data_IF_250445328593
#
_entry.id   IF_250445328593
#
_cell.length_a   1.000
_cell.length_b   1.000
_cell.length_c   1.000
_cell.angle_alpha   90.00
_cell.angle_beta   90.00
_cell.angle_gamma   90.00
#
_symmetry.space_group_name_H-M   'P 1'
#
loop_
_entity.id
_entity.type
_entity.pdbx_description
1 polymer ?
#
# COMPACT_ATOMS: atom_id res chain seq x y z
N UNK A 1 -41.37 8.51 -12.25
CA UNK A 1 -41.56 7.53 -12.87
C UNK A 1 -40.48 6.45 -12.19
N UNK A 2 -39.85 5.07 -12.12
CA UNK A 2 -38.66 4.65 -10.91
C UNK A 2 -38.32 4.14 -12.27
N UNK A 3 -37.15 3.98 -12.63
CA UNK A 3 -36.53 3.27 -13.62
C UNK A 3 -36.19 1.90 -13.18
N UNK A 4 -36.64 0.71 -14.11
CA UNK A 4 -36.75 -0.71 -13.19
C UNK A 4 -34.94 -0.68 -12.81
N UNK A 5 -34.73 -1.18 -12.04
CA UNK A 5 -32.83 -1.92 -12.05
C UNK A 5 -33.25 -2.84 -12.73
N UNK A 6 -32.25 -3.11 -14.25
CA UNK A 6 -31.98 -4.17 -14.22
C UNK A 6 -31.73 -5.27 -13.55
N UNK A 7 -32.41 -6.40 -13.17
CA UNK A 7 -32.15 -7.37 -12.29
C UNK A 7 -30.90 -8.04 -13.60
N UNK A 8 -29.35 -7.62 -12.57
CA UNK A 8 -28.45 -8.99 -13.04
C UNK A 8 -28.96 -10.33 -13.34
N UNK A 9 -28.95 -10.94 -14.14
CA UNK A 9 -28.46 -12.44 -14.18
C UNK A 9 -28.16 -13.36 -12.66
N UNK A 10 -28.97 -14.15 -11.89
CA UNK A 10 -28.24 -14.56 -10.50
C UNK A 10 -26.76 -15.63 -11.15
N UNK A 11 -26.27 -15.41 -10.28
CA UNK A 11 -24.53 -16.27 -10.58
C UNK A 11 -25.09 -17.39 -10.02
N UNK A 12 -24.06 -18.14 -10.78
CA UNK A 12 -24.55 -19.94 -10.97
C UNK A 12 -24.20 -20.63 -9.58
N UNK A 13 -23.19 -19.93 -8.52
CA UNK A 13 -23.07 -19.91 -7.06
C UNK A 13 -23.75 -20.13 -5.95
N UNK A 14 -24.80 -19.29 -6.31
CA UNK A 14 -25.85 -18.29 -5.03
C UNK A 14 -24.60 -17.39 -4.57
N UNK A 15 -23.78 -17.37 -4.70
CA UNK A 15 -22.81 -16.09 -3.66
C UNK A 15 -23.40 -14.45 -4.72
N UNK A 16 -23.00 -13.89 -3.88
CA UNK A 16 -23.08 -12.23 -4.29
C UNK A 16 -22.29 -11.97 -5.48
N UNK A 17 -22.40 -11.38 -6.34
CA UNK A 17 -21.95 -11.00 -7.41
C UNK A 17 -20.65 -10.31 -7.15
N UNK A 18 -20.33 -9.57 -6.17
CA UNK A 18 -18.69 -8.87 -5.85
C UNK A 18 -17.94 -9.76 -5.45
N UNK A 19 -18.22 -11.40 -5.01
CA UNK A 19 -17.50 -12.27 -4.40
C UNK A 19 -17.10 -12.73 -5.59
N UNK A 20 -17.70 -12.93 -6.92
CA UNK A 20 -17.19 -13.31 -8.31
C UNK A 20 -15.90 -12.62 -8.91
N UNK A 21 -15.90 -11.09 -8.98
CA UNK A 21 -15.60 -9.50 -9.36
C UNK A 21 -14.58 -9.57 -8.76
N UNK A 22 -14.44 -9.54 -7.22
CA UNK A 22 -12.79 -9.39 -6.43
C UNK A 22 -12.19 -11.08 -7.13
N UNK A 23 -11.05 -10.43 -7.39
CA UNK A 23 -9.52 -11.07 -8.16
C UNK A 23 -8.88 -11.83 -6.76
N UNK A 24 -8.82 -12.85 -6.75
CA UNK A 24 -7.51 -13.30 -5.47
C UNK A 24 -6.45 -12.39 -5.88
N UNK A 25 -5.47 -12.35 -5.44
CA UNK A 25 -3.91 -11.72 -5.68
C UNK A 25 -3.40 -12.91 -6.43
N UNK A 26 -2.58 -12.62 -7.43
CA UNK A 26 -1.13 -13.55 -7.93
C UNK A 26 -0.32 -13.93 -6.78
N UNK A 27 0.21 -13.04 -6.75
CA UNK A 27 1.57 -13.08 -4.85
C UNK A 27 1.14 -13.81 -4.11
N UNK A 28 -0.05 -14.35 -3.80
CA UNK A 28 -0.55 -15.21 -2.66
C UNK A 28 -0.16 -16.65 -4.02
N UNK A 29 -0.69 -16.92 -4.98
CA UNK A 29 -0.86 -18.16 -5.44
C UNK A 29 1.03 -18.35 -5.46
N UNK A 30 2.07 -17.24 -6.36
CA UNK A 30 3.40 -17.33 -6.04
C UNK A 30 4.11 -17.68 -4.72
N UNK A 31 3.27 -17.17 -3.37
CA UNK A 31 3.95 -17.45 -1.90
C UNK A 31 3.69 -18.80 -1.97
N UNK A 32 2.34 -19.05 -2.14
CA UNK A 32 2.30 -21.03 -2.04
C UNK A 32 2.62 -21.60 -2.73
N UNK A 33 3.06 -21.68 -3.69
CA UNK A 33 4.07 -22.26 -5.06
C UNK A 33 5.44 -21.99 -3.95
N UNK A 34 6.13 -20.99 -3.89
CA UNK A 34 7.29 -21.05 -3.36
C UNK A 34 7.30 -21.65 -1.81
N UNK A 35 6.09 -21.66 -1.34
CA UNK A 35 6.19 -22.43 0.15
C UNK A 35 6.22 -23.93 -0.01
N UNK A 36 5.43 -24.51 -1.27
CA UNK A 36 5.64 -25.79 -1.77
C UNK A 36 7.27 -26.25 -1.82
N UNK A 37 8.25 -25.14 -2.88
CA UNK A 37 9.14 -25.44 -3.47
C UNK A 37 10.35 -25.79 -1.54
N UNK A 38 9.98 -24.97 -0.87
CA UNK A 38 10.77 -25.01 0.77
C UNK A 38 9.99 -25.88 1.17
N UNK A 39 9.09 -26.16 1.23
CA UNK A 39 8.92 -27.88 1.81
C UNK A 39 9.55 -29.00 1.21
N UNK A 40 9.96 -28.81 -0.43
CA UNK A 40 10.45 -29.72 -1.14
C UNK A 40 11.74 -29.97 -1.11
N UNK A 41 12.44 -28.89 -0.08
CA UNK A 41 13.67 -28.72 0.28
C UNK A 41 14.94 -27.77 -0.42
N UNK A 42 14.44 -26.93 -1.13
CA UNK A 42 14.41 -25.92 -2.12
C UNK A 42 14.61 -24.61 -0.88
N UNK A 43 15.90 -23.98 -1.62
CA UNK A 43 16.28 -22.80 -1.17
C UNK A 43 15.55 -21.37 -2.19
N UNK A 44 14.55 -21.05 -1.63
CA UNK A 44 13.78 -19.88 -2.11
C UNK A 44 13.86 -18.81 -2.30
N UNK A 45 14.25 -17.31 -3.02
CA UNK A 45 14.34 -16.21 -2.67
C UNK A 45 13.27 -15.12 -2.60
N UNK A 46 12.56 -14.77 -1.77
CA UNK A 46 11.50 -14.14 -1.56
C UNK A 46 11.86 -12.75 -1.76
N UNK A 47 11.19 -12.39 -3.11
CA UNK A 47 11.37 -10.72 -3.45
C UNK A 47 9.71 -10.49 -4.20
N UNK A 48 8.93 -11.63 -3.83
CA UNK A 48 7.11 -11.12 -4.52
C UNK A 48 6.84 -10.19 -2.95
N UNK A 49 6.79 -10.49 -1.83
CA UNK A 49 6.58 -9.76 -0.89
C UNK A 49 6.70 -8.91 -0.75
N UNK A 50 5.13 -8.04 -0.17
CA UNK A 50 5.36 -6.83 0.38
C UNK A 50 5.63 -6.41 1.80
N UNK A 51 6.00 -7.11 2.70
CA UNK A 51 6.58 -7.25 4.06
C UNK A 51 8.02 -6.55 4.39
N UNK A 52 8.28 -6.15 4.98
CA UNK A 52 9.44 -5.87 5.76
C UNK A 52 10.24 -6.91 6.58
N UNK A 53 11.43 -7.54 6.28
CA UNK A 53 11.74 -8.88 6.52
C UNK A 53 12.18 -8.60 8.00
N UNK A 54 12.23 -7.39 8.71
CA UNK A 54 12.82 -7.22 10.08
C UNK A 54 11.57 -7.98 11.15
N UNK A 55 11.92 -8.58 12.71
CA UNK A 55 10.74 -8.49 13.23
C UNK A 55 9.99 -7.63 13.71
N UNK A 56 9.21 -7.32 14.58
CA UNK A 56 8.57 -6.11 15.23
C UNK A 56 9.82 -5.56 16.30
N UNK A 57 9.91 -4.48 16.74
CA UNK A 57 10.89 -3.76 17.66
C UNK A 57 10.58 -4.42 19.18
N UNK A 58 11.94 -5.14 19.42
CA UNK A 58 11.66 -5.26 20.97
C UNK A 58 10.83 -4.39 21.98
N UNK A 59 10.92 -3.01 21.86
CA UNK A 59 10.24 -1.83 22.88
C UNK A 59 8.40 -2.43 22.76
N UNK A 60 8.55 -2.16 21.37
CA UNK A 60 7.05 -2.63 21.24
C UNK A 60 6.45 -3.99 21.79
N UNK A 61 7.02 -5.01 21.36
CA UNK A 61 6.92 -6.62 21.92
C UNK A 61 6.92 -6.22 23.33
N UNK A 62 7.35 -5.83 24.07
CA UNK A 62 7.80 -5.53 25.51
C UNK A 62 6.38 -4.88 25.94
N UNK A 63 6.05 -4.41 24.85
CA UNK A 63 4.91 -3.04 25.48
C UNK A 63 3.51 -4.22 25.60
N UNK A 64 3.33 -4.67 24.48
CA UNK A 64 2.15 -5.91 24.12
C UNK A 64 2.43 -6.80 25.52
N UNK A 65 3.10 -7.30 25.35
CA UNK A 65 3.47 -8.35 26.66
C UNK A 65 2.86 -7.73 27.86
N UNK A 66 3.03 -6.64 28.30
CA UNK A 66 2.76 -5.86 29.49
C UNK A 66 1.02 -5.51 29.36
N UNK A 67 0.83 -5.31 28.28
CA UNK A 67 -0.56 -4.39 28.13
C UNK A 67 -1.64 -5.71 28.15
N UNK A 68 -1.21 -7.32 27.88
CA UNK A 68 -1.54 -8.44 27.96
C UNK A 68 -1.51 -8.60 29.79
N UNK A 69 -0.39 -8.76 30.30
CA UNK A 69 -0.24 -9.23 31.44
C UNK A 69 -0.76 -7.94 32.50
N UNK A 70 -1.60 -6.97 31.83
CA UNK A 70 -2.77 -5.90 32.96
C UNK A 70 -3.67 -6.08 32.56
N UNK A 71 -4.14 -6.74 31.40
CA UNK A 71 -5.79 -6.89 30.96
C UNK A 71 -6.11 -6.02 30.30
N UNK A 72 -5.54 -5.46 29.24
CA UNK A 72 -6.09 -4.60 28.36
C UNK A 72 -6.42 -5.56 27.22
N UNK A 73 -7.46 -6.47 27.40
CA UNK A 73 -8.12 -6.92 26.54
C UNK A 73 -9.33 -6.64 25.97
N UNK A 74 -10.13 -5.54 26.51
CA UNK A 74 -11.70 -4.86 26.41
C UNK A 74 -11.47 -4.23 25.20
N UNK A 75 -12.53 -4.18 24.61
CA UNK A 75 -12.96 -2.60 23.80
C UNK A 75 -12.22 -1.26 24.26
N UNK A 76 -11.49 -0.77 23.18
CA UNK A 76 -12.00 0.57 22.98
C UNK A 76 -12.81 1.29 22.67
N UNK A 77 -12.56 2.81 22.94
CA UNK A 77 -13.62 3.59 21.79
C UNK A 77 -13.22 2.99 20.04
N UNK A 78 -14.23 3.57 19.86
CA UNK A 78 -14.54 3.37 18.16
C UNK A 78 -13.43 4.11 17.48
N UNK A 79 -13.22 5.58 17.86
CA UNK A 79 -12.15 6.17 17.44
C UNK A 79 -10.49 5.23 17.92
N UNK A 80 -10.35 4.39 18.85
CA UNK A 80 -9.54 4.29 18.97
C UNK A 80 -8.43 4.83 20.60
N UNK A 81 -7.81 4.50 21.29
CA UNK A 81 -7.01 5.36 22.33
C UNK A 81 -6.69 6.00 22.22
N UNK A 82 -7.26 7.53 23.21
CA UNK A 82 -6.88 8.76 23.42
C UNK A 82 -5.24 8.99 23.00
N UNK A 83 -4.91 8.41 24.12
CA UNK A 83 -3.16 8.40 24.14
C UNK A 83 -2.50 8.09 22.83
N UNK A 84 -3.47 6.93 22.40
CA UNK A 84 -2.56 6.73 21.02
C UNK A 84 -2.90 7.76 19.57
N UNK A 85 -3.78 8.14 19.71
CA UNK A 85 -4.45 9.31 19.24
C UNK A 85 -3.24 10.88 19.05
N UNK A 86 -2.87 10.98 20.32
CA UNK A 86 -2.36 11.64 20.72
C UNK A 86 -0.45 11.88 20.48
N UNK A 87 0.05 10.55 20.42
CA UNK A 87 0.86 9.97 20.22
C UNK A 87 1.27 10.12 18.57
N UNK A 88 0.28 10.16 18.01
CA UNK A 88 0.05 9.89 15.98
C UNK A 88 0.62 11.22 15.88
N UNK A 89 -0.54 12.13 16.52
CA UNK A 89 -0.10 13.72 16.37
C UNK A 89 0.72 14.49 16.90
N UNK A 90 1.47 13.64 18.00
CA UNK A 90 2.82 14.36 18.10
C UNK A 90 3.74 13.62 17.60
N UNK A 91 3.48 12.70 16.44
CA UNK A 91 4.34 12.23 15.80
C UNK A 91 4.52 13.00 14.09
N UNK A 92 3.39 13.81 13.40
CA UNK A 92 3.26 14.30 13.03
C UNK A 92 3.77 15.73 12.96
N UNK A 93 3.57 16.19 14.36
CA UNK A 93 3.95 17.35 14.57
C UNK A 93 5.69 17.05 14.52
N UNK A 94 6.26 16.33 15.21
CA UNK A 94 7.76 15.99 15.23
C UNK A 94 8.42 15.49 13.51
N UNK A 95 7.72 14.95 12.65
CA UNK A 95 8.25 14.82 11.64
C UNK A 95 7.78 15.39 9.92
N UNK A 96 6.62 16.47 10.88
CA UNK A 96 6.04 17.12 9.20
C UNK A 96 5.96 18.31 9.52
N UNK A 97 6.33 19.04 10.60
CA UNK A 97 5.95 20.43 11.44
C UNK A 97 4.03 20.77 11.47
N UNK A 98 3.48 19.34 11.42
CA UNK A 98 2.25 19.53 11.40
C UNK A 98 1.34 19.11 12.91
N UNK A 99 0.24 20.44 12.94
CA UNK A 99 -0.34 20.21 14.30
C UNK A 99 -1.35 19.70 13.64
N UNK A 100 -1.85 18.42 14.25
CA UNK A 100 -2.93 17.53 14.06
C UNK A 100 -3.89 17.39 15.19
N UNK A 101 -5.47 18.35 14.95
CA UNK A 101 -6.14 17.55 16.16
C UNK A 101 -6.45 15.87 16.27
N UNK A 102 -6.02 15.58 17.47
CA UNK A 102 -6.14 14.27 17.53
C UNK A 102 -7.61 13.74 17.64
N UNK A 103 -8.43 14.24 17.82
CA UNK A 103 -10.08 14.35 17.22
C UNK A 103 -9.88 14.17 16.38
N UNK A 104 -9.42 14.32 15.04
CA UNK A 104 -9.45 13.91 13.50
C UNK A 104 -8.67 12.65 13.24
N UNK A 105 -8.25 11.96 13.93
CA UNK A 105 -7.44 10.26 13.84
C UNK A 105 -8.35 9.30 14.49
N UNK A 106 -8.59 7.97 13.39
CA UNK A 106 -9.36 7.17 13.65
C UNK A 106 -8.48 6.43 13.58
N UNK A 107 -8.11 5.29 14.85
CA UNK A 107 -7.33 3.98 14.73
C UNK A 107 -8.46 3.33 14.15
N UNK A 108 -7.59 2.43 13.23
CA UNK A 108 -7.93 1.07 12.40
C UNK A 108 -7.22 0.14 13.13
N UNK A 109 -8.02 -0.82 11.99
CA UNK A 109 -7.66 -2.38 12.02
C UNK A 109 -6.63 -2.35 11.08
N UNK A 110 -5.53 -1.85 10.76
CA UNK A 110 -4.84 -2.13 9.58
C UNK A 110 -4.99 -0.57 8.53
N UNK A 111 -4.36 -0.11 7.88
CA UNK A 111 -4.77 0.41 6.61
C UNK A 111 -5.62 0.21 5.46
N UNK A 112 -5.92 -1.09 5.72
CA UNK A 112 -7.43 -1.78 5.20
C UNK A 112 -8.68 -0.99 5.78
N UNK A 113 -8.68 -1.17 7.29
CA UNK A 113 -9.84 -0.77 8.12
C UNK A 113 -9.92 0.69 7.52
N UNK A 114 -8.91 1.67 7.50
CA UNK A 114 -9.16 2.99 7.01
C UNK A 114 -9.83 3.10 5.54
N UNK A 115 -8.98 2.06 4.94
CA UNK A 115 -9.25 2.39 3.13
C UNK A 115 -10.66 2.21 3.42
N UNK A 116 -11.41 0.67 3.93
CA UNK A 116 -13.18 0.47 3.87
C UNK A 116 -13.70 1.52 4.40
N UNK A 117 -13.14 2.29 5.81
CA UNK A 117 -14.21 3.28 6.35
C UNK A 117 -14.30 4.65 5.45
N UNK A 118 -12.94 5.22 4.63
CA UNK A 118 -12.88 6.63 3.77
C UNK A 118 -13.91 5.88 2.47
N UNK A 119 -13.22 4.55 1.75
CA UNK A 119 -14.59 4.06 0.60
C UNK A 119 -15.74 4.12 1.33
N UNK A 120 -16.24 3.40 2.36
CA UNK A 120 -17.77 3.60 2.98
C UNK A 120 -18.40 4.39 3.27
N UNK A 121 -17.61 5.77 3.60
CA UNK A 121 -17.98 7.43 3.79
C UNK A 121 -18.22 8.25 2.31
N UNK A 122 -17.64 7.95 1.15
CA UNK A 122 -16.95 8.70 0.70
C UNK A 122 -17.75 8.71 -0.98
N UNK A 123 -18.23 6.94 -1.21
CA UNK A 123 -18.41 6.22 -2.50
C UNK A 123 -19.54 5.94 -2.37
N UNK A 124 -20.91 6.07 -2.68
CA UNK A 124 -21.69 5.71 -2.99
C UNK A 124 -22.13 4.15 -4.10
N UNK A 125 -23.03 3.54 -4.08
CA UNK A 125 -23.50 2.69 -5.32
C UNK A 125 -23.01 2.97 -6.84
N UNK A 126 -22.40 2.55 -7.48
CA UNK A 126 -22.04 3.40 -9.10
C UNK A 126 -21.12 4.84 -9.26
N UNK A 127 -21.04 4.98 -7.77
CA UNK A 127 -20.06 5.81 -7.91
C UNK A 127 -18.21 5.36 -8.36
N UNK A 128 -17.36 5.92 -8.53
CA UNK A 128 -16.24 5.57 -8.88
C UNK A 128 -14.89 6.47 -7.67
N UNK A 129 -13.66 6.09 -7.96
CA UNK A 129 -12.39 6.77 -7.83
C UNK A 129 -11.87 6.87 -8.64
N UNK A 130 -10.68 7.58 -8.88
CA UNK A 130 -9.86 7.72 -10.27
C UNK A 130 -8.45 7.02 -9.05
N UNK A 131 -7.58 6.17 -10.09
CA UNK A 131 -6.82 5.06 -9.00
C UNK A 131 -5.48 5.26 -10.50
N UNK A 132 -4.67 4.91 -10.16
CA UNK A 132 -3.82 5.22 -11.20
C UNK A 132 -3.59 3.28 -11.03
N UNK A 133 -3.45 3.13 -12.34
CA UNK A 133 -2.36 2.03 -13.35
C UNK A 133 -1.34 2.16 -14.12
N UNK A 134 -0.36 1.31 -13.30
CA UNK A 134 -0.70 0.49 -11.92
C UNK A 134 -0.70 1.10 -10.76
N UNK A 135 -1.22 0.68 -9.96
CA UNK A 135 -1.68 0.71 -8.21
C UNK A 135 -1.81 -0.61 -7.27
N UNK A 136 -2.02 0.14 -6.20
CA UNK A 136 -2.25 -0.88 -5.45
C UNK A 136 -3.43 -2.05 -5.29
N UNK A 137 -3.01 -3.54 -5.69
CA UNK A 137 -4.68 -4.16 -6.53
C UNK A 137 -5.96 -4.08 -5.44
N UNK A 138 -5.64 -4.11 -4.04
CA UNK A 138 -6.49 -3.36 -3.00
C UNK A 138 -7.90 -2.61 -3.09
N UNK A 139 -7.41 -1.33 -3.75
CA UNK A 139 -8.31 -0.14 -3.85
C UNK A 139 -9.05 -0.55 -4.78
N UNK A 140 -9.28 -1.29 -5.73
CA UNK A 140 -10.29 -1.21 -6.72
C UNK A 140 -11.51 -2.39 -6.06
N UNK A 141 -10.99 -3.39 -4.72
CA UNK A 141 -11.58 -4.63 -4.74
C UNK A 141 -12.13 -3.65 -3.55
N UNK A 142 -11.53 -2.89 -2.59
CA UNK A 142 -12.39 -2.04 -1.28
C UNK A 142 -13.83 -1.31 -2.06
N UNK A 143 -13.35 -0.37 -3.09
CA UNK A 143 -14.70 0.36 -3.56
C UNK A 143 -15.59 -0.61 -4.06
N UNK A 144 -15.35 -1.91 -4.92
CA UNK A 144 -16.11 -2.58 -4.96
C UNK A 144 -17.08 -3.35 -3.96
N UNK A 145 -16.28 -3.47 -3.01
CA UNK A 145 -17.39 -4.06 -1.70
C UNK A 145 -18.15 -2.95 -1.03
N UNK A 146 -17.89 -1.62 -1.77
CA UNK A 146 -19.09 -0.71 -1.11
C UNK A 146 -20.12 -0.48 -2.26
N UNK A 147 -20.06 -1.30 -3.23
CA UNK A 147 -20.66 -1.48 -4.69
C UNK A 147 -20.25 -0.01 -5.70
N UNK A 148 -19.18 0.38 -5.20
CA UNK A 148 -18.80 1.29 -6.06
C UNK A 148 -17.42 0.87 -7.11
N UNK A 149 -17.03 1.76 -7.62
CA UNK A 149 -16.41 1.16 -8.88
C UNK A 149 -14.95 2.10 -8.66
N UNK A 150 -13.93 1.25 -9.58
CA UNK A 150 -12.78 1.63 -10.19
C UNK A 150 -12.13 2.32 -11.08
N UNK A 151 -11.75 3.97 -11.52
CA UNK A 151 -11.49 4.08 -12.84
C UNK A 151 -10.36 4.12 -12.89
N UNK A 152 -9.41 2.96 -13.62
CA UNK A 152 -8.28 2.98 -13.41
C UNK A 152 -7.93 3.84 -14.85
N UNK A 153 -6.60 4.81 -14.54
CA UNK A 153 -6.15 5.94 -14.82
C UNK A 153 -5.07 5.72 -15.50
N UNK A 154 -4.09 5.21 -16.81
CA UNK A 154 -2.93 4.65 -17.43
C UNK A 154 -2.21 5.90 -16.75
N UNK A 155 -1.17 5.48 -16.08
CA UNK A 155 0.10 5.78 -15.54
C UNK A 155 1.19 5.71 -16.24
N UNK A 156 2.25 6.10 -16.27
CA UNK A 156 3.77 6.02 -17.07
C UNK A 156 5.06 6.20 -16.48
N UNK A 157 6.21 6.48 -16.93
CA UNK A 157 7.17 7.19 -16.75
C UNK A 157 7.16 8.87 -16.98
N UNK A 158 6.18 9.11 -17.83
CA UNK A 158 6.29 10.66 -17.93
C UNK A 158 5.20 11.48 -16.94
N UNK A 159 4.42 10.74 -16.21
CA UNK A 159 3.69 11.37 -14.82
C UNK A 159 4.28 10.71 -13.39
N UNK A 160 5.51 9.97 -13.65
CA UNK A 160 6.47 9.26 -12.74
C UNK A 160 5.43 8.22 -11.88
N UNK A 161 4.55 7.85 -12.78
CA UNK A 161 3.40 6.70 -12.53
C UNK A 161 2.45 7.32 -11.49
N UNK A 162 2.03 8.31 -11.22
CA UNK A 162 1.59 9.11 -10.39
C UNK A 162 0.14 9.88 -11.42
N UNK A 163 -1.28 10.38 -10.50
CA UNK A 163 -2.00 10.57 -11.14
C UNK A 163 -1.71 12.06 -11.06
N UNK A 164 -1.95 12.94 -12.19
CA UNK A 164 -1.39 14.30 -12.42
C UNK A 164 -3.04 15.16 -12.59
N UNK A 165 -2.72 16.38 -12.37
CA UNK A 165 -4.52 17.97 -12.46
C UNK A 165 -4.86 16.93 -13.86
N UNK A 166 -3.96 17.06 -14.81
CA UNK A 166 -4.36 16.83 -16.39
C UNK A 166 -4.89 15.66 -16.95
N UNK A 167 -4.45 14.48 -15.88
CA UNK A 167 -5.23 13.41 -16.16
C UNK A 167 -6.74 12.67 -15.65
N UNK A 168 -6.81 13.42 -14.42
CA UNK A 168 -7.69 13.81 -13.66
C UNK A 168 -8.57 14.17 -14.85
N UNK A 169 -8.07 15.29 -15.18
CA UNK A 169 -9.34 15.94 -15.86
C UNK A 169 -10.14 15.97 -17.16
N UNK A 170 -9.29 14.85 -17.82
CA UNK A 170 -9.54 14.02 -18.70
C UNK A 170 -10.09 12.81 -18.60
N UNK A 171 -10.04 12.60 -17.31
CA UNK A 171 -10.64 10.81 -16.95
C UNK A 171 -12.02 11.47 -16.01
N UNK A 172 -12.03 12.52 -15.55
CA UNK A 172 -13.04 13.04 -15.09
C UNK A 172 -14.75 12.77 -15.14
N UNK A 173 -16.01 12.26 -14.93
CA UNK A 173 -16.84 12.45 -15.52
C UNK A 173 -18.04 12.25 -14.30
N UNK A 174 -19.48 12.58 -14.79
CA UNK A 174 -20.20 12.64 -13.74
C UNK A 174 -20.43 11.35 -12.27
N UNK A 175 -19.78 10.25 -12.62
CA UNK A 175 -19.91 9.81 -11.34
C UNK A 175 -18.67 9.23 -10.51
N UNK A 176 -17.63 10.40 -11.35
CA UNK A 176 -16.92 10.56 -10.19
C UNK A 176 -16.83 10.96 -9.16
N UNK A 177 -16.24 10.57 -7.76
CA UNK A 177 -16.30 11.53 -6.18
C UNK A 177 -15.17 11.80 -6.00
N UNK A 178 -13.93 11.79 -6.35
CA UNK A 178 -12.92 11.89 -6.18
C UNK A 178 -11.59 10.78 -6.74
N UNK A 179 -10.13 10.71 -6.03
CA UNK A 179 -9.01 9.92 -6.29
C UNK A 179 -8.43 9.62 -5.22
N UNK A 180 -8.02 8.26 -5.33
CA UNK A 180 -6.80 7.80 -3.95
C UNK A 180 -5.61 7.96 -4.75
N UNK A 181 -4.39 8.38 -4.19
CA UNK A 181 -3.34 8.59 -4.78
C UNK A 181 -2.63 7.83 -3.10
N UNK A 182 -1.29 6.96 -3.67
CA UNK A 182 0.29 6.65 -2.86
C UNK A 182 1.29 7.37 -3.23
N UNK A 183 1.70 7.92 -2.05
CA UNK A 183 2.81 8.66 -1.68
C UNK A 183 3.67 8.00 -0.99
N UNK A 184 4.68 7.40 -0.57
CA UNK A 184 5.07 6.37 -1.93
C UNK A 184 4.31 5.72 -2.42
N UNK A 185 4.15 4.96 -3.60
CA UNK A 185 3.52 3.72 -4.19
C UNK A 185 3.88 2.72 -4.34
N UNK A 186 2.80 1.94 -4.35
CA UNK A 186 3.04 0.30 -4.58
C UNK A 186 2.71 0.34 -6.12
N UNK A 187 2.89 0.05 -7.13
CA UNK A 187 4.27 -1.34 -7.10
C UNK A 187 5.63 0.11 -7.40
N UNK A 188 5.97 1.14 -7.73
CA UNK A 188 6.74 1.86 -7.88
C UNK A 188 7.77 2.72 -7.47
N UNK A 189 7.04 2.72 -5.72
CA UNK A 189 7.94 3.97 -5.06
C UNK A 189 8.04 5.18 -5.19
N UNK A 190 7.30 5.55 -5.97
CA UNK A 190 7.26 7.21 -6.41
C UNK A 190 6.61 7.47 -5.68
N UNK A 191 7.20 9.14 -5.41
CA UNK A 191 6.79 10.24 -4.55
C UNK A 191 5.66 11.08 -4.79
N UNK A 192 5.11 11.97 -4.58
CA UNK A 192 4.54 13.16 -4.56
C UNK A 192 4.62 14.20 -3.78
N UNK A 193 5.29 15.38 -4.47
CA UNK A 193 6.17 16.58 -3.70
C UNK A 193 4.61 17.23 -3.27
N UNK A 194 4.75 18.29 -2.28
CA UNK A 194 4.13 19.53 -2.25
C UNK A 194 3.23 20.07 -2.69
N UNK A 195 3.68 20.13 -3.84
CA UNK A 195 3.34 21.09 -5.00
C UNK A 195 2.14 20.41 -5.65
N UNK A 196 2.66 19.30 -6.15
CA UNK A 196 1.53 18.02 -7.04
C UNK A 196 0.93 17.84 -6.14
N UNK A 197 0.62 17.47 -4.74
CA UNK A 197 -0.36 17.40 -3.99
C UNK A 197 -1.35 18.46 -3.87
N UNK A 198 -1.17 19.91 -4.11
CA UNK A 198 -1.36 21.06 -3.88
C UNK A 198 -2.41 20.99 -4.98
N UNK A 199 -1.56 21.05 -6.04
CA UNK A 199 -2.04 21.18 -7.42
C UNK A 199 -2.99 19.75 -7.61
N UNK A 200 -3.26 18.69 -7.15
CA UNK A 200 -4.06 17.74 -7.29
C UNK A 200 -5.44 17.99 -6.76
N UNK A 201 -4.94 18.32 -5.16
CA UNK A 201 -6.11 18.24 -4.40
C UNK A 201 -7.05 19.74 -5.15
N UNK A 202 -6.32 20.68 -5.32
CA UNK A 202 -7.43 21.74 -6.51
C UNK A 202 -8.04 21.16 -7.33
N UNK A 203 -7.93 20.78 -8.30
CA UNK A 203 -8.66 20.09 -9.19
C UNK A 203 -9.38 19.56 -9.06
N UNK A 204 -9.35 18.27 -7.75
CA UNK A 204 -10.20 17.33 -6.98
C UNK A 204 -11.36 18.51 -6.48
N UNK A 205 -11.12 19.28 -5.45
CA UNK A 205 -11.65 20.56 -5.18
C UNK A 205 -13.02 21.38 -5.97
N UNK A 206 -11.84 21.77 -7.53
CA UNK A 206 -13.02 22.39 -8.29
C UNK A 206 -13.84 21.50 -8.67
N UNK A 207 -13.83 19.94 -9.10
CA UNK A 207 -14.79 19.01 -9.14
C UNK A 207 -15.79 18.91 -8.35
N UNK A 208 -16.13 19.16 -7.03
CA UNK A 208 -16.78 19.01 -6.01
C UNK A 208 -16.24 17.41 -5.74
N UNK A 209 -14.97 17.07 -6.04
CA UNK A 209 -14.39 15.73 -5.52
C UNK A 209 -13.43 15.73 -4.35
N UNK A 210 -13.36 14.50 -3.54
CA UNK A 210 -12.44 14.18 -2.02
C UNK A 210 -11.20 13.14 -2.84
N UNK A 211 -10.14 14.06 -2.55
CA UNK A 211 -8.57 13.67 -2.21
C UNK A 211 -8.61 12.84 -1.16
N UNK A 212 -7.66 11.49 -1.37
CA UNK A 212 -7.74 10.43 -0.16
C UNK A 212 -5.95 10.22 -0.88
N UNK A 213 -5.19 10.07 0.56
CA UNK A 213 -3.73 9.83 -0.06
C UNK A 213 -2.74 8.89 1.32
N UNK A 214 -2.79 7.63 0.65
CA UNK A 214 -2.39 6.74 1.15
C UNK A 214 -0.92 6.80 1.45
N UNK A 215 -0.59 7.38 2.55
CA UNK A 215 0.66 7.68 3.33
C UNK A 215 1.53 6.22 4.10
N UNK A 216 0.77 5.06 3.70
CA UNK A 216 1.31 3.81 4.68
C UNK A 216 2.95 3.57 4.31
N UNK A 217 3.57 4.14 3.49
CA UNK A 217 5.35 4.12 3.18
C UNK A 217 6.01 5.49 3.57
N UNK A 218 5.29 6.35 4.71
CA UNK A 218 5.24 7.19 4.57
C UNK A 218 7.04 7.11 6.03
N UNK A 219 7.78 7.60 6.29
CA UNK A 219 9.16 7.16 7.04
C UNK A 219 10.16 6.20 6.26
N UNK A 220 9.65 5.30 5.10
CA UNK A 220 10.13 4.77 4.47
C UNK A 220 10.51 5.51 3.27
N UNK A 221 11.29 7.00 2.94
CA UNK A 221 11.95 7.50 1.73
C UNK A 221 13.43 8.01 2.28
N UNK A 222 13.99 7.94 0.67
CA UNK A 222 15.60 8.09 1.19
C UNK A 222 16.17 9.25 0.16
N UNK A 223 16.53 9.81 2.14
CA UNK A 223 17.33 11.41 1.79
C UNK A 223 16.59 12.66 1.79
N UNK A 224 15.44 12.18 2.08
CA UNK A 224 13.93 12.94 2.26
C UNK A 224 12.78 12.35 3.11
N UNK A 225 12.34 13.18 3.11
CA UNK A 225 11.09 13.50 4.07
C UNK A 225 9.72 13.46 3.25
N UNK A 226 9.12 12.78 3.01
CA UNK A 226 7.54 12.64 2.01
C UNK A 226 6.72 13.74 2.31
N UNK A 227 6.15 14.66 1.78
CA UNK A 227 5.47 15.25 2.11
C UNK A 227 3.90 15.18 2.38
N UNK A 228 3.42 15.08 3.21
CA UNK A 228 1.72 14.66 3.72
C UNK A 228 0.97 15.72 3.32
N UNK A 229 0.06 15.17 2.43
CA UNK A 229 -1.38 16.30 2.00
C UNK A 229 -1.72 17.12 2.77
N UNK A 230 -1.37 17.20 4.14
CA UNK A 230 -2.46 17.93 5.25
C UNK A 230 -1.25 19.11 5.46
N UNK A 231 -0.38 18.98 4.50
CA UNK A 231 0.81 20.06 4.93
C UNK A 231 -0.09 21.21 3.57
N UNK A 232 -0.76 20.70 2.96
CA UNK A 232 -1.44 21.85 1.53
C UNK A 232 -3.08 21.57 1.46
N UNK A 233 -3.36 20.36 2.35
CA UNK A 233 -4.96 20.58 2.15
C UNK A 233 -5.42 19.96 3.64
N UNK A 234 -6.20 20.27 4.59
CA UNK A 234 -6.61 20.10 5.51
C UNK A 234 -8.17 19.25 4.87
N UNK A 235 -8.37 19.39 4.18
CA UNK A 235 -9.78 18.73 4.06
C UNK A 235 -9.42 17.25 3.09
N UNK A 236 -8.32 16.72 3.07
CA UNK A 236 -7.62 15.89 2.42
C UNK A 236 -8.07 14.42 3.55
N UNK A 237 -8.37 13.25 3.11
CA UNK A 237 -8.27 12.09 4.01
C UNK A 237 -6.85 11.12 3.87
N UNK A 238 -6.30 10.97 5.36
CA UNK A 238 -4.91 10.31 5.17
C UNK A 238 -4.86 9.07 5.74
N UNK A 239 -4.55 8.20 4.81
CA UNK A 239 -4.68 6.18 5.27
C UNK A 239 -3.15 6.54 5.62
N UNK A 240 -2.84 5.70 7.17
CA UNK A 240 -1.52 5.10 7.39
C UNK A 240 -1.69 4.06 7.98
N UNK A 241 -0.54 3.31 8.38
CA UNK A 241 -0.36 2.27 8.90
C UNK A 241 0.77 1.97 9.96
N UNK A 242 0.97 1.30 10.72
CA UNK A 242 1.66 0.41 11.46
C UNK A 242 2.58 -0.36 11.02
N UNK A 243 2.05 -1.46 9.96
CA UNK A 243 2.55 -2.38 9.06
C UNK A 243 4.21 -1.78 8.06
N UNK A 244 4.36 -0.81 8.15
CA UNK A 244 5.54 -0.61 6.79
C UNK A 244 6.75 -0.27 7.99
N UNK A 245 6.99 1.12 7.95
CA UNK A 245 8.13 1.90 8.91
C UNK A 245 8.52 1.29 10.10
N UNK A 246 6.72 1.08 10.97
CA UNK A 246 6.75 1.23 12.08
C UNK A 246 7.05 -0.99 12.63
N UNK A 247 6.80 -1.91 11.18
CA UNK A 247 7.08 -2.77 11.41
C UNK A 247 6.11 -3.86 12.21
N UNK A 248 4.89 -3.46 12.58
CA UNK A 248 3.81 -3.82 13.21
C UNK A 248 3.05 -4.73 11.77
N UNK A 249 3.27 -5.62 10.94
CA UNK A 249 2.68 -6.05 9.84
C UNK A 249 1.73 -6.66 10.41
N UNK A 250 1.73 -7.83 11.32
CA UNK A 250 0.89 -8.80 11.52
C UNK A 250 -0.08 -8.17 13.25
N UNK A 251 0.08 -7.05 13.16
CA UNK A 251 -0.71 -6.55 14.77
C UNK A 251 -1.99 -5.77 14.05
N UNK A 252 -1.29 -5.18 12.65
CA UNK A 252 -3.47 -5.27 12.26
C UNK A 252 -3.50 -3.68 12.99
N UNK A 253 -2.59 -2.93 12.71
CA UNK A 253 -2.74 -1.84 12.93
C UNK A 253 -2.80 -0.55 12.43
N UNK A 254 -3.96 0.71 12.33
CA UNK A 254 -3.48 1.68 11.13
C UNK A 254 -4.02 2.99 11.93
N UNK A 255 -4.28 3.97 11.20
CA UNK A 255 -4.97 5.00 10.90
C UNK A 255 -5.39 6.03 10.17
N UNK A 256 -6.77 6.50 9.84
CA UNK A 256 -7.34 7.22 9.03
C UNK A 256 -6.92 9.03 10.04
N UNK A 257 -6.45 9.89 9.13
CA UNK A 257 -6.98 11.39 9.69
C UNK A 257 -7.75 11.72 8.46
N UNK A 258 -8.95 12.54 9.16
CA UNK A 258 -9.81 13.00 8.19
C UNK A 258 -10.19 14.21 8.76
N UNK A 259 -11.38 14.99 7.85
CA UNK A 259 -11.65 16.23 8.25
C UNK A 259 -12.76 16.16 9.30
N UNK A 260 -12.67 17.23 9.90
CA UNK A 260 -13.33 17.22 11.40
C UNK A 260 -15.38 17.05 11.13
N UNK A 261 -14.89 17.71 10.01
CA UNK A 261 -17.05 16.99 9.78
C UNK A 261 -17.18 15.87 8.94
N UNK A 262 -16.72 15.04 8.68
CA UNK A 262 -16.35 13.81 8.16
C UNK A 262 -16.13 12.68 9.50
N UNK A 263 -15.37 12.92 11.07
CA UNK A 263 -15.14 12.19 11.81
C UNK A 263 -16.84 11.83 12.83
N UNK A 264 -17.70 12.15 12.76
CA UNK A 264 -18.70 11.54 13.39
C UNK A 264 -19.31 10.36 12.59
N UNK A 265 -19.41 10.50 11.15
CA UNK A 265 -19.67 9.12 10.54
C UNK A 265 -19.04 8.50 10.45
N UNK A 266 -17.42 9.03 10.53
CA UNK A 266 -16.64 7.61 9.89
C UNK A 266 -16.51 6.93 11.41
N UNK A 267 -16.75 7.87 12.71
CA UNK A 267 -16.65 6.86 14.07
C UNK A 267 -18.20 6.09 14.06
N UNK A 268 -19.15 6.19 13.55
CA UNK A 268 -20.30 5.76 13.28
C UNK A 268 -20.26 4.57 12.78
N UNK A 269 -19.61 4.67 11.33
CA UNK A 269 -19.26 3.67 10.42
C UNK A 269 -18.11 2.04 11.62
N UNK A 270 -17.24 2.43 11.78
CA UNK A 270 -16.21 2.14 12.81
C UNK A 270 -16.99 1.58 13.78
N UNK A 271 -18.03 1.92 14.81
CA UNK A 271 -18.98 1.03 15.35
C UNK A 271 -19.96 -0.22 14.82
N UNK A 272 -20.05 0.41 13.70
CA UNK A 272 -20.88 -0.90 13.04
C UNK A 272 -19.59 -2.32 12.66
N UNK A 273 -19.14 -1.47 11.43
CA UNK A 273 -18.00 -2.53 10.94
C UNK A 273 -17.04 -3.26 11.74
N UNK A 274 -16.37 -2.87 12.83
CA UNK A 274 -15.67 -3.63 13.46
C UNK A 274 -15.29 -3.24 14.64
N UNK A 275 -16.25 -2.25 15.42
CA UNK A 275 -16.33 -2.16 16.89
C UNK A 275 -15.03 -0.54 17.21
N UNK A 276 -14.03 -1.60 17.36
CA UNK A 276 -12.46 -0.91 17.60
C UNK A 276 -11.47 -1.76 17.25
N UNK A 277 -9.91 -0.85 16.52
CA UNK A 277 -9.06 -1.64 16.60
C UNK A 277 -8.55 -2.72 17.74
N UNK A 278 -7.86 -3.64 17.47
CA UNK A 278 -7.12 -4.33 18.20
C UNK A 278 -6.72 -3.72 19.88
N UNK A 279 -7.37 -3.96 20.73
CA UNK A 279 -6.97 -3.25 22.28
C UNK A 279 -5.33 -3.38 22.43
N UNK A 280 -4.39 -4.47 22.07
CA UNK A 280 -3.24 -4.93 22.55
C UNK A 280 -2.80 -4.40 22.21
N UNK A 281 -3.07 -4.38 20.50
CA UNK A 281 -1.87 -3.71 19.66
C UNK A 281 -1.59 -1.72 19.45
N UNK A 282 -2.95 -1.07 20.09
CA UNK A 282 -2.70 -0.17 20.14
C UNK A 282 -2.07 0.23 21.55
N UNK A 283 -1.89 -0.10 22.25
CA UNK A 283 -1.38 -0.29 23.47
C UNK A 283 0.10 -0.50 23.46
N UNK A 284 0.84 -1.60 22.59
CA UNK A 284 2.06 -1.74 21.98
C UNK A 284 2.21 -0.88 21.19
N UNK A 285 1.70 -0.51 20.18
CA UNK A 285 2.11 1.27 19.61
C UNK A 285 2.36 2.39 19.90
N UNK A 286 1.89 2.11 21.12
CA UNK A 286 2.60 3.58 22.50
C UNK A 286 4.23 3.27 22.19
N UNK A 287 4.61 2.68 22.11
CA UNK A 287 6.13 2.48 22.00
C UNK A 287 6.71 2.37 20.77
N UNK A 288 5.71 2.53 19.97
CA UNK A 288 6.71 3.36 18.59
C UNK A 288 6.53 4.53 18.47
N UNK A 289 6.61 5.75 19.38
CA UNK A 289 6.55 6.80 18.82
C UNK A 289 8.26 7.34 20.29
N UNK A 290 8.27 6.18 21.12
CA UNK A 290 9.79 6.47 21.76
C UNK A 290 11.00 6.49 20.90
N UNK A 291 12.25 7.90 21.34
CA UNK A 291 12.62 7.73 21.05
C UNK A 291 13.84 6.68 20.48
N UNK A 292 14.15 5.47 21.11
CA UNK A 292 14.65 4.27 21.28
C UNK A 292 13.98 3.80 20.22
N UNK A 293 12.49 3.52 20.32
CA UNK A 293 12.01 2.74 18.78
C UNK A 293 12.14 3.52 17.44
N UNK A 294 12.53 4.69 17.57
CA UNK A 294 12.18 5.80 16.18
C UNK A 294 13.83 5.49 16.02
N UNK A 295 14.88 5.06 16.59
CA UNK A 295 16.09 5.12 16.77
C UNK A 295 16.53 3.63 15.53
N UNK A 296 15.56 2.72 15.87
CA UNK A 296 15.57 1.37 15.31
C UNK A 296 14.73 1.74 13.89
N UNK A 297 13.79 2.16 14.01
CA UNK A 297 13.23 2.32 12.90
C UNK A 297 14.19 3.23 11.49
N UNK A 298 14.93 4.53 12.17
CA UNK A 298 15.66 5.15 11.08
C UNK A 298 17.10 4.19 10.57
N UNK A 299 17.32 2.95 11.59
CA UNK A 299 18.31 2.11 11.48
C UNK A 299 17.82 1.17 10.14
N UNK A 300 16.69 0.32 9.79
CA UNK A 300 15.97 0.17 9.03
C UNK A 300 15.84 0.42 7.52
N UNK A 301 15.57 2.02 7.76
CA UNK A 301 15.15 2.63 6.75
C UNK A 301 16.65 2.98 6.08
N UNK A 302 17.53 2.60 6.65
CA UNK A 302 18.92 2.90 6.21
C UNK A 302 19.47 1.96 5.19
N UNK A 303 19.32 0.15 5.98
CA UNK A 303 19.58 -0.62 5.83
C UNK A 303 18.24 -0.84 4.00
N UNK A 304 16.98 -0.64 4.25
CA UNK A 304 16.61 0.02 3.08
C UNK A 304 17.06 0.20 1.99
N UNK A 305 17.17 1.71 1.95
CA UNK A 305 17.98 2.26 1.26
C UNK A 305 19.25 1.88 0.81
N UNK A 306 20.49 0.89 1.37
CA UNK A 306 21.53 0.21 1.13
C UNK A 306 21.06 -1.26 -0.21
N UNK A 307 20.15 -1.41 0.23
CA UNK A 307 19.33 -2.71 -0.56
C UNK A 307 19.19 -2.42 -1.97
N UNK A 308 18.62 -0.89 -2.36
CA UNK A 308 17.85 -0.27 -3.13
C UNK A 308 19.19 0.01 -3.82
N UNK A 309 20.02 0.73 -3.73
CA UNK A 309 21.36 1.38 -3.83
C UNK A 309 22.14 -0.24 -4.70
N UNK A 310 21.75 -0.97 -3.95
CA UNK A 310 22.90 -2.33 -4.80
C UNK A 310 21.70 -2.62 -5.89
N UNK A 311 20.66 -3.02 -5.20
CA UNK A 311 19.63 -3.97 -6.17
C UNK A 311 19.19 -3.33 -7.54
N UNK A 312 18.96 -1.65 -7.35
CA UNK A 312 18.57 -1.04 -8.96
C UNK A 312 19.60 -1.38 -9.70
N UNK A 313 21.00 -0.83 -9.51
CA UNK A 313 22.21 -0.90 -10.56
C UNK A 313 22.16 -2.25 -11.45
N UNK A 314 22.36 -3.12 -10.38
CA UNK A 314 22.39 -4.55 -10.75
C UNK A 314 21.34 -5.45 -11.50
N UNK A 315 20.25 -5.05 -11.53
CA UNK A 315 18.87 -5.38 -12.08
C UNK A 315 19.11 -4.55 -13.54
N UNK A 316 19.26 -3.18 -13.76
CA UNK A 316 19.79 -2.28 -14.68
C UNK A 316 20.93 -3.19 -15.86
N UNK A 317 21.72 -3.80 -15.04
CA UNK A 317 23.20 -4.23 -15.50
C UNK A 317 22.58 -5.47 -16.30
N UNK A 318 21.90 -6.34 -15.78
CA UNK A 318 20.76 -7.28 -16.35
C UNK A 318 19.89 -6.92 -17.28
N UNK A 319 19.74 -5.85 -18.04
CA UNK A 319 18.48 -5.63 -18.80
C UNK A 319 17.07 -5.04 -18.41
N UNK A 320 17.02 -5.12 -17.22
CA UNK A 320 15.83 -4.45 -16.23
C UNK A 320 15.57 -3.39 -16.98
N UNK A 321 14.63 -2.63 -17.29
CA UNK A 321 14.33 -1.06 -17.48
C UNK A 321 13.93 -0.88 -16.37
N UNK A 322 14.28 0.00 -15.48
CA UNK A 322 13.71 1.21 -14.57
C UNK A 322 14.08 2.44 -15.32
N UNK A 323 12.46 3.25 -16.20
CA UNK A 323 12.54 4.46 -16.24
C UNK A 323 12.43 5.34 -14.79
N UNK A 324 11.57 5.30 -13.88
CA UNK A 324 11.75 5.73 -13.06
C UNK A 324 12.11 5.12 -11.35
N UNK A 325 13.42 5.89 -10.90
CA UNK A 325 13.97 5.59 -9.71
C UNK A 325 13.11 6.03 -8.43
N UNK A 326 13.03 4.54 -7.43
CA UNK A 326 11.68 4.40 -6.61
C UNK A 326 12.79 5.75 -5.31
N UNK A 327 11.95 6.29 -4.98
CA UNK A 327 11.95 7.28 -4.00
C UNK A 327 11.97 6.78 -2.37
N UNK A 328 10.62 5.92 -2.08
CA UNK A 328 10.43 5.25 -0.92
C UNK A 328 9.99 4.31 -1.13
N UNK A 329 9.11 3.20 -0.36
CA UNK A 329 8.68 2.03 -0.14
C UNK A 329 10.04 0.90 -0.37
N UNK A 330 9.92 -0.41 -1.05
CA UNK A 330 10.66 -0.87 -0.79
C UNK A 330 10.66 -2.05 -2.13
N UNK A 331 10.54 -1.49 -3.25
CA UNK A 331 10.17 -2.13 -4.48
C UNK A 331 10.73 -1.32 -5.78
N UNK A 332 10.90 -2.05 -6.98
CA UNK A 332 11.79 -1.28 -7.93
C UNK A 332 10.50 -2.26 -8.97
N UNK A 333 9.84 -1.57 -9.67
CA UNK A 333 9.06 -1.55 -11.01
C UNK A 333 9.44 -1.85 -12.10
N UNK A 334 9.50 -3.10 -12.34
CA UNK A 334 10.54 -3.19 -13.64
C UNK A 334 9.80 -3.34 -15.26
N UNK A 335 10.26 -2.65 -16.26
CA UNK A 335 10.02 -3.38 -17.60
C UNK A 335 10.53 -4.35 -18.13
N UNK A 336 9.95 -5.34 -17.79
CA UNK A 336 10.59 -6.84 -18.89
C UNK A 336 10.23 -7.15 -20.56
N UNK A 337 9.96 -5.75 -21.14
CA UNK A 337 9.34 -5.85 -22.18
C UNK A 337 10.64 -6.18 -23.39
N UNK A 338 11.81 -5.90 -23.14
CA UNK A 338 13.10 -6.93 -23.55
C UNK A 338 13.34 -8.04 -23.61
N UNK A 339 12.64 -8.82 -22.40
CA UNK A 339 12.71 -10.10 -22.36
C UNK A 339 11.21 -10.75 -22.49
N UNK A 340 10.25 -10.37 -22.61
CA UNK A 340 8.87 -11.11 -22.91
C UNK A 340 7.52 -10.24 -23.15
N UNK A 341 7.16 -10.50 -23.63
CA UNK A 341 5.54 -10.19 -23.34
C UNK A 341 4.58 -10.35 -22.25
N UNK A 342 4.68 -11.99 -21.96
CA UNK A 342 4.36 -12.44 -20.80
C UNK A 342 5.06 -12.25 -19.31
N UNK A 343 4.61 -11.45 -18.73
CA UNK A 343 5.66 -11.09 -17.14
C UNK A 343 5.14 -12.32 -16.12
N UNK A 344 3.62 -12.72 -16.50
CA UNK A 344 3.64 -14.18 -15.88
C UNK A 344 4.25 -15.43 -15.84
N UNK A 345 4.30 -15.64 -17.21
CA UNK A 345 5.41 -17.52 -17.66
C UNK A 345 6.54 -16.95 -16.84
N UNK A 346 6.87 -15.55 -17.47
CA UNK A 346 8.40 -14.87 -16.90
C UNK A 346 9.06 -15.36 -14.97
N UNK A 347 8.06 -14.58 -14.35
CA UNK A 347 7.94 -14.93 -12.78
C UNK A 347 7.45 -16.25 -12.56
N UNK A 348 7.08 -17.19 -13.37
CA UNK A 348 6.84 -18.77 -12.82
C UNK A 348 8.53 -19.33 -13.26
N UNK A 349 8.60 -18.94 -14.47
CA UNK A 349 10.32 -19.74 -14.88
C UNK A 349 10.96 -18.90 -13.80
N UNK A 350 11.33 -18.13 -13.67
CA UNK A 350 12.76 -17.97 -12.02
C UNK A 350 12.11 -18.81 -11.00
N UNK A 351 10.48 -18.72 -10.70
CA UNK A 351 10.72 -19.43 -9.25
C UNK A 351 10.71 -20.89 -9.24
N UNK A 352 10.56 -21.77 -10.36
CA UNK A 352 10.74 -23.35 -10.94
C UNK A 352 12.34 -23.82 -11.34
N UNK A 353 12.88 -22.85 -12.09
CA UNK A 353 13.84 -22.87 -12.70
C UNK A 353 15.41 -22.10 -11.44
N UNK A 354 15.26 -21.42 -10.93
CA UNK A 354 16.65 -20.43 -10.12
C UNK A 354 15.63 -20.19 -8.86
N UNK A 355 14.39 -20.76 -7.71
CA UNK A 355 14.36 -20.68 -7.07
C UNK A 355 14.23 -19.10 -6.52
N UNK A 356 13.32 -18.21 -7.51
CA UNK A 356 13.77 -16.60 -6.85
C UNK A 356 11.83 -16.13 -7.19
N UNK A 357 11.15 -15.66 -6.53
CA UNK A 357 10.23 -15.14 -6.65
C UNK A 357 10.18 -13.86 -6.74
N UNK A 358 9.03 -13.26 -7.71
CA UNK A 358 9.09 -11.89 -7.77
C UNK A 358 7.57 -11.73 -8.51
N UNK A 359 7.27 -10.46 -8.27
CA UNK A 359 5.45 -10.20 -8.38
C UNK A 359 5.35 -10.06 -10.03
N UNK A 360 4.35 -10.49 -11.13
CA UNK A 360 4.49 -9.73 -12.50
C UNK A 360 3.15 -9.05 -12.34
N UNK A 361 3.14 -8.14 -13.04
CA UNK A 361 2.83 -6.53 -13.12
C UNK A 361 1.12 -6.69 -13.03
N UNK A 362 0.96 -7.56 -13.55
CA UNK A 362 -0.87 -8.17 -13.80
C UNK A 362 -1.67 -7.96 -12.35
N UNK A 363 -0.82 -7.77 -11.05
CA UNK A 363 -1.09 -7.84 -9.68
C UNK A 363 -1.66 -6.85 -9.90
N UNK A 364 -1.01 -5.82 -10.39
CA UNK A 364 -1.23 -4.19 -10.01
C UNK A 364 -1.97 -3.00 -10.84
N UNK A 365 -2.64 -4.02 -12.00
CA UNK A 365 -3.26 -3.28 -12.99
C UNK A 365 -3.20 -4.07 -14.26
N UNK A 366 -3.58 -3.03 -15.22
CA UNK A 366 -3.51 -4.09 -16.55
C UNK A 366 -2.89 -2.54 -17.59
N UNK A 367 -2.33 -1.74 -17.58
CA UNK A 367 -1.56 -1.05 -18.36
C UNK A 367 -0.33 -1.83 -18.48
N UNK A 368 0.28 -1.85 -19.73
CA UNK A 368 1.34 -3.06 -19.81
C UNK A 368 1.74 -3.86 -18.93
N UNK A 369 0.47 -4.08 -18.08
CA UNK A 369 1.06 -5.00 -16.83
C UNK A 369 1.90 -6.38 -17.27
N UNK A 370 1.49 -6.92 -18.17
CA UNK A 370 2.24 -8.51 -18.84
C UNK A 370 3.27 -8.00 -19.47
N UNK A 371 4.40 -6.61 -19.65
CA UNK A 371 5.05 -6.30 -19.76
C UNK A 371 6.12 -6.00 -18.34
N UNK A 372 5.80 -5.89 -17.16
CA UNK A 372 6.02 -5.05 -16.02
C UNK A 372 5.91 -6.64 -14.47
N UNK A 373 6.99 -6.17 -13.93
CA UNK A 373 7.77 -6.65 -12.65
C UNK A 373 7.66 -5.84 -11.55
N UNK A 374 6.98 -6.87 -10.55
CA UNK A 374 7.57 -6.08 -9.08
C UNK A 374 8.51 -6.74 -8.29
N UNK A 375 9.81 -6.36 -8.06
CA UNK A 375 11.13 -6.88 -7.16
C UNK A 375 10.86 -5.61 -6.07
N UNK A 376 10.50 -7.00 -4.64
CA UNK A 376 10.27 -6.43 -3.24
C UNK A 376 12.51 -6.51 -3.09
N UNK A 377 12.75 -5.16 -2.19
CA UNK A 377 14.09 -5.25 -1.56
C UNK A 377 14.04 -5.64 -0.30
N UNK A 378 13.15 -6.45 0.40
CA UNK A 378 13.21 -6.34 1.55
C UNK A 378 14.01 -7.97 2.22
N UNK A 379 14.65 -8.13 1.26
CA UNK A 379 16.20 -9.47 1.92
C UNK A 379 16.96 -8.88 2.01
N UNK A 380 18.47 -8.89 2.94
CA UNK A 380 19.78 -8.54 3.03
C UNK A 380 20.52 -8.25 1.57
N UNK A 381 21.52 -7.69 1.78
CA UNK A 381 22.52 -7.19 0.73
C UNK A 381 23.18 -8.37 0.16
N UNK A 382 23.60 -9.80 1.01
CA UNK A 382 24.18 -10.94 0.52
C UNK A 382 22.90 -11.34 -0.37
N UNK A 383 21.72 -12.00 0.23
CA UNK A 383 20.80 -12.55 -0.01
C UNK A 383 20.39 -11.81 -1.46
N UNK A 384 20.10 -10.49 -1.66
CA UNK A 384 19.95 -9.92 -2.82
C UNK A 384 20.89 -10.24 -4.06
N UNK A 385 22.42 -10.08 -3.63
CA UNK A 385 23.12 -10.26 -4.38
C UNK A 385 23.01 -12.02 -4.97
N UNK A 386 22.66 -12.92 -4.00
CA UNK A 386 22.19 -14.22 -4.48
C UNK A 386 21.09 -14.45 -6.05
N UNK A 387 19.99 -13.46 -5.15
CA UNK A 387 19.17 -13.25 -6.39
C UNK A 387 19.54 -12.80 -7.58
N UNK A 388 20.68 -11.69 -7.52
CA UNK A 388 20.83 -11.26 -8.87
C UNK A 388 22.07 -12.65 -9.72
N UNK A 389 22.31 -12.84 -8.77
CA UNK A 389 23.19 -14.38 -9.92
C UNK A 389 22.38 -15.04 -10.00
N UNK A 390 21.30 -15.63 -9.42
CA UNK A 390 20.64 -16.63 -10.16
C UNK A 390 19.30 -15.73 -11.39
N UNK A 391 19.06 -14.77 -11.15
CA UNK A 391 18.09 -13.68 -12.21
C UNK A 391 19.60 -14.18 -13.04
N UNK A 392 20.48 -13.84 -13.43
CA UNK A 392 21.46 -13.63 -14.61
C UNK A 392 21.61 -15.03 -15.14
N UNK A 393 21.22 -16.32 -14.53
CA UNK A 393 21.74 -17.40 -14.94
C UNK A 393 20.19 -17.97 -15.40
N UNK A 394 18.68 -17.31 -14.98
CA UNK A 394 17.79 -17.10 -15.31
C UNK A 394 17.42 -16.82 -16.42
N UNK A 395 18.01 -15.65 -16.83
CA UNK A 395 17.76 -15.41 -18.00
C UNK A 395 18.58 -15.59 -19.42
N UNK A 396 19.83 -16.31 -19.38
CA UNK A 396 20.03 -17.18 -20.17
C UNK A 396 19.60 -18.52 -20.47
N UNK A 397 19.10 -18.95 -19.76
CA UNK A 397 17.76 -19.99 -19.78
C UNK A 397 16.66 -19.80 -20.91
N UNK A 398 15.94 -18.62 -20.02
CA UNK A 398 14.82 -18.12 -20.93
C UNK A 398 15.53 -17.76 -22.24
N UNK A 399 16.37 -17.06 -22.98
CA UNK A 399 16.67 -17.12 -23.94
C UNK A 399 16.95 -18.11 -25.05
N UNK A 400 17.28 -19.01 -24.20
CA UNK A 400 17.59 -20.18 -24.91
C UNK A 400 16.09 -21.04 -25.29
N UNK A 401 15.11 -20.80 -24.74
CA UNK A 401 13.79 -21.49 -25.14
C UNK A 401 12.78 -20.82 -25.44
#
# INVERSE_FOLDING_TARGET
MMAAMKTAAPTPSGYSRRSHEIAPFHVMSLLARANALEQAGFDVIHLEIGEPDFTTAGPIIRAGQAALAAGHTRYTAARGLPALREAIAGFYRGRYGLEIDPERILVTPGGSGALLLASSLLVDPGRHWLLADPGYPCNRHFLRLVEGAAQLVPVGPDSGYQLTPALVERHWNDDSVGALVASPANPTGTTLDAAQLAALSATLKARGGHLVVDEIYHGLTYGFDAASVLQVDDDAFVLNSFSKYFGMTGWRLGWLVAPPAAVPELEKLAQNLYISAPSMAQHAALACFEPETIAIFEQRREQFRQRRDYLLPALRSLGFRIDVEPQGAFYLYCDVSGFTDDAQAFCAHFLETEHVAFTPGLDFGHHRAHQHVRIAYTQDVARLQEAVTRIRRGLESWRGA
#
